data_IF_698956358709
#
_entry.id   IF_698956358709
#
_cell.length_a   1.000
_cell.length_b   1.000
_cell.length_c   1.000
_cell.angle_alpha   90.00
_cell.angle_beta   90.00
_cell.angle_gamma   90.00
#
_symmetry.space_group_name_H-M   'P 1'
#
loop_
_entity.id
_entity.type
_entity.pdbx_description
1 polymer ?
#
# COMPACT_ATOMS: atom_id res chain seq x y z
N UNK A 1 -43.46 37.44 56.86
CA UNK A 1 -42.26 37.69 56.26
C UNK A 1 -41.14 37.36 56.72
N UNK A 2 -40.83 36.71 55.14
CA UNK A 2 -39.32 35.53 55.08
C UNK A 2 -38.49 36.60 54.67
N UNK A 3 -37.69 36.63 55.21
CA UNK A 3 -36.20 37.15 55.02
C UNK A 3 -35.42 36.51 53.60
N UNK A 4 -35.30 36.91 52.75
CA UNK A 4 -34.64 35.91 51.57
C UNK A 4 -33.24 36.07 51.81
N UNK A 5 -32.75 34.38 51.95
CA UNK A 5 -31.55 34.11 52.36
C UNK A 5 -30.90 34.28 50.80
N UNK A 6 -29.62 35.38 50.78
CA UNK A 6 -28.98 35.29 49.98
C UNK A 6 -28.46 34.49 48.86
N UNK A 7 -28.78 34.41 47.58
CA UNK A 7 -28.66 33.48 46.60
C UNK A 7 -26.64 33.85 46.86
N UNK A 8 -25.95 32.32 47.04
CA UNK A 8 -24.48 32.40 47.06
C UNK A 8 -24.20 32.61 45.58
N UNK A 9 -23.58 33.24 45.30
CA UNK A 9 -23.04 33.45 43.74
C UNK A 9 -21.80 32.77 43.76
N UNK A 10 -22.22 31.87 42.90
CA UNK A 10 -20.84 30.55 42.61
C UNK A 10 -19.78 31.89 41.92
N UNK A 11 -18.92 32.49 42.54
CA UNK A 11 -17.38 32.47 42.03
C UNK A 11 -16.83 31.62 40.86
N UNK A 12 -16.66 32.60 40.44
CA UNK A 12 -16.55 31.89 38.53
C UNK A 12 -14.92 30.97 38.52
N UNK A 13 -14.73 29.56 38.40
CA UNK A 13 -13.99 28.87 38.68
C UNK A 13 -12.81 29.27 38.38
N UNK A 14 -12.25 29.53 37.41
CA UNK A 14 -10.70 30.11 36.55
C UNK A 14 -10.79 30.86 35.29
N UNK A 15 -9.78 31.79 35.74
CA UNK A 15 -10.00 32.79 34.41
C UNK A 15 -9.17 32.12 33.18
N UNK A 16 -9.22 32.42 31.92
CA UNK A 16 -9.02 31.82 30.92
C UNK A 16 -7.80 32.51 30.49
N UNK A 17 -6.93 31.85 29.32
CA UNK A 17 -5.43 32.19 29.12
C UNK A 17 -5.27 33.89 28.60
N UNK A 18 -6.80 34.45 28.00
CA UNK A 18 -7.07 35.58 27.35
C UNK A 18 -6.91 36.59 28.57
N UNK A 19 -7.99 36.20 29.53
CA UNK A 19 -8.13 36.89 30.67
C UNK A 19 -7.35 37.24 31.62
N UNK A 20 -6.27 35.61 31.42
CA UNK A 20 -5.24 36.47 32.73
C UNK A 20 -4.05 37.31 32.22
N UNK A 21 -3.71 37.28 30.66
CA UNK A 21 -3.33 38.27 29.89
C UNK A 21 -3.42 39.73 30.47
N UNK A 22 -4.93 40.05 29.96
CA UNK A 22 -5.59 41.12 30.11
C UNK A 22 -5.35 41.82 31.84
N UNK A 23 -5.58 41.08 33.09
CA UNK A 23 -5.40 40.95 34.24
C UNK A 23 -3.59 41.29 34.48
N UNK A 24 -2.80 40.96 33.82
CA UNK A 24 -1.08 41.08 33.80
C UNK A 24 -0.99 42.78 32.89
N UNK A 25 -1.47 42.67 32.08
CA UNK A 25 -1.33 43.57 31.28
C UNK A 25 -1.58 45.19 31.77
N UNK A 26 -3.01 44.85 32.28
CA UNK A 26 -3.22 46.13 33.61
C UNK A 26 -2.96 46.59 34.47
N UNK A 27 -2.48 45.07 35.33
CA UNK A 27 -1.46 45.31 36.50
C UNK A 27 -0.27 46.04 36.12
N UNK A 28 0.70 45.70 34.82
CA UNK A 28 1.93 46.35 34.34
C UNK A 28 1.54 47.53 33.84
N UNK A 29 0.34 48.29 33.49
CA UNK A 29 -0.08 49.62 32.85
C UNK A 29 0.12 50.36 34.15
N UNK A 30 -0.59 49.98 35.76
CA UNK A 30 -0.46 50.89 37.09
C UNK A 30 -0.05 50.58 37.95
N UNK A 31 1.55 49.73 37.47
CA UNK A 31 2.11 49.61 38.59
C UNK A 31 3.53 50.42 38.52
N UNK A 32 3.85 50.68 39.59
CA UNK A 32 5.27 51.66 39.76
C UNK A 32 6.28 50.19 40.52
N UNK A 33 7.26 50.38 39.58
CA UNK A 33 8.79 49.39 40.21
C UNK A 33 7.84 47.69 40.57
N UNK A 34 7.18 47.52 39.53
CA UNK A 34 6.06 46.13 39.46
C UNK A 34 5.28 45.81 41.33
N UNK A 35 5.15 47.37 41.82
CA UNK A 35 4.47 47.49 43.12
C UNK A 35 2.99 47.44 42.43
N UNK A 36 1.81 47.41 42.16
CA UNK A 36 0.47 47.74 41.81
C UNK A 36 -0.41 48.76 42.41
N UNK A 37 -0.92 49.40 42.73
CA UNK A 37 -1.53 50.38 43.49
C UNK A 37 -2.76 49.75 44.41
N UNK A 38 -2.70 50.28 45.77
CA UNK A 38 -3.85 49.98 46.63
C UNK A 38 -4.97 49.63 46.17
N UNK A 39 -5.95 48.64 46.06
CA UNK A 39 -6.64 48.25 45.61
C UNK A 39 -7.23 47.85 43.96
N UNK A 40 -5.83 47.60 42.91
CA UNK A 40 -6.01 47.42 42.05
C UNK A 40 -6.51 46.17 41.92
N UNK A 41 -5.76 44.99 42.79
CA UNK A 41 -5.95 43.87 42.68
C UNK A 41 -7.13 43.61 43.01
N UNK A 42 -7.90 43.89 43.53
CA UNK A 42 -9.39 44.04 44.31
C UNK A 42 -10.16 44.44 43.38
N UNK A 43 -9.88 44.84 42.55
CA UNK A 43 -10.68 45.72 41.12
C UNK A 43 -10.83 44.68 39.54
N UNK A 44 -9.26 44.18 39.76
CA UNK A 44 -9.39 42.86 38.86
C UNK A 44 -10.37 41.94 39.31
N UNK A 45 -9.87 41.35 40.71
CA UNK A 45 -10.74 40.71 41.46
C UNK A 45 -12.00 40.31 41.11
N UNK A 46 -13.19 41.77 41.27
CA UNK A 46 -14.42 41.99 40.92
C UNK A 46 -14.60 42.42 39.42
N UNK A 47 -13.62 42.71 38.70
CA UNK A 47 -13.87 42.55 37.20
C UNK A 47 -14.02 41.60 36.55
N UNK A 48 -13.33 40.39 36.83
CA UNK A 48 -12.97 38.96 36.38
C UNK A 48 -13.73 37.74 37.62
N UNK A 49 -14.77 38.56 38.36
CA UNK A 49 -15.94 37.59 39.43
C UNK A 49 -14.72 36.48 39.97
N UNK A 50 -13.47 36.72 40.47
CA UNK A 50 -12.71 35.39 40.87
C UNK A 50 -11.76 36.24 42.08
N UNK A 51 -11.37 35.44 43.24
CA UNK A 51 -10.81 35.82 43.92
C UNK A 51 -9.57 36.74 44.27
N UNK A 52 -9.37 37.46 44.86
CA UNK A 52 -8.20 38.05 45.44
C UNK A 52 -6.91 37.50 44.94
N UNK A 53 -7.06 36.54 45.83
CA UNK A 53 -5.66 35.52 45.79
C UNK A 53 -5.38 35.14 45.09
N UNK A 54 -6.56 34.65 43.90
CA UNK A 54 -5.72 34.07 42.39
C UNK A 54 -5.03 35.18 41.54
N UNK A 55 -5.73 36.32 41.56
CA UNK A 55 -5.32 37.58 40.75
C UNK A 55 -3.53 37.93 41.27
N UNK A 56 -3.44 37.95 43.18
CA UNK A 56 -2.07 38.12 43.76
C UNK A 56 -1.23 37.12 42.96
N UNK A 57 -1.78 35.64 42.94
CA UNK A 57 -0.77 34.95 42.77
C UNK A 57 -0.04 34.82 40.95
N UNK A 58 -1.59 35.49 40.60
CA UNK A 58 -1.22 35.26 38.99
C UNK A 58 0.11 36.56 39.17
N UNK A 59 -0.07 37.73 39.64
CA UNK A 59 0.61 38.85 39.28
C UNK A 59 2.21 38.59 40.19
N UNK A 60 2.42 37.52 41.39
CA UNK A 60 3.59 37.19 41.98
C UNK A 60 4.41 36.19 40.74
N UNK A 61 3.56 35.73 40.19
CA UNK A 61 4.30 34.63 39.30
C UNK A 61 4.87 35.27 37.83
N UNK A 62 4.14 36.29 37.23
CA UNK A 62 4.27 36.83 36.32
C UNK A 62 5.76 38.33 36.65
N UNK A 63 5.70 38.53 37.97
CA UNK A 63 7.03 39.31 38.63
C UNK A 63 8.21 38.33 38.51
N UNK A 64 8.03 37.50 38.80
CA UNK A 64 8.75 36.48 39.14
C UNK A 64 9.90 36.28 37.72
N UNK A 65 8.71 35.98 36.57
CA UNK A 65 8.96 35.75 35.09
C UNK A 65 9.38 37.08 34.88
N UNK A 66 8.96 38.07 34.95
CA UNK A 66 9.77 39.28 34.58
C UNK A 66 11.45 39.79 35.47
N UNK A 67 11.31 39.13 36.45
CA UNK A 67 12.66 39.73 37.63
C UNK A 67 13.84 38.80 37.07
N UNK A 68 13.50 37.64 36.04
CA UNK A 68 13.86 36.61 35.77
C UNK A 68 14.33 36.42 34.31
N UNK A 69 14.08 37.36 33.40
CA UNK A 69 14.23 37.79 32.42
C UNK A 69 13.56 36.50 31.18
N UNK A 70 12.43 35.70 31.58
CA UNK A 70 11.57 35.04 31.41
C UNK A 70 10.61 35.23 30.41
N UNK A 71 9.88 34.68 29.41
CA UNK A 71 8.16 34.98 28.90
C UNK A 71 7.24 34.35 29.89
N UNK A 72 6.23 35.47 30.02
CA UNK A 72 5.13 35.49 31.21
C UNK A 72 4.32 34.19 30.30
N UNK A 73 4.13 33.10 31.22
CA UNK A 73 3.19 31.82 31.20
C UNK A 73 1.77 32.15 31.57
N UNK A 74 1.08 32.38 30.57
CA UNK A 74 -0.63 33.06 30.67
C UNK A 74 -1.48 31.24 30.59
N UNK A 75 -0.75 30.66 30.73
CA UNK A 75 -1.40 29.12 30.90
C UNK A 75 -1.94 28.58 32.21
N UNK A 76 -2.66 27.73 32.51
CA UNK A 76 -2.89 27.72 34.48
C UNK A 76 -2.05 27.21 34.30
N UNK A 77 -1.41 26.94 35.89
CA UNK A 77 -0.40 26.05 36.44
C UNK A 77 -0.95 24.90 36.64
N UNK A 78 -2.07 24.22 36.56
CA UNK A 78 -2.81 22.69 36.34
C UNK A 78 -3.05 22.14 35.39
N UNK A 79 -2.63 22.76 34.43
CA UNK A 79 -2.64 22.00 32.74
C UNK A 79 -1.07 21.39 32.88
N UNK A 80 -1.51 19.90 32.43
CA UNK A 80 -0.32 18.82 32.62
C UNK A 80 0.24 18.36 34.09
N UNK A 81 -0.24 19.14 34.76
CA UNK A 81 0.06 18.67 36.75
C UNK A 81 -0.99 18.06 37.05
N UNK A 82 -2.23 18.32 36.62
CA UNK A 82 -3.49 17.78 36.90
C UNK A 82 -4.06 16.51 35.86
N UNK A 83 -4.11 15.70 36.42
CA UNK A 83 -4.60 14.65 36.23
C UNK A 83 -3.95 12.88 36.20
N UNK A 84 -4.51 11.93 35.50
CA UNK A 84 -3.70 10.59 35.74
C UNK A 84 -2.59 10.77 34.98
N UNK A 85 -1.01 10.42 35.43
CA UNK A 85 -0.69 10.53 34.77
C UNK A 85 -0.49 9.66 33.68
N UNK A 86 0.30 9.51 32.42
CA UNK A 86 0.45 8.31 31.01
C UNK A 86 0.87 7.48 31.90
N UNK A 87 0.92 6.41 31.42
CA UNK A 87 1.20 4.68 32.14
C UNK A 87 2.23 4.54 30.76
N UNK A 88 2.24 5.24 29.75
CA UNK A 88 3.25 5.11 28.23
C UNK A 88 4.04 5.72 28.47
N UNK A 89 5.42 5.44 29.52
CA UNK A 89 6.64 5.77 29.14
C UNK A 89 7.37 5.19 28.37
N UNK A 90 8.73 6.12 28.30
CA UNK A 90 9.23 5.03 26.65
C UNK A 90 9.85 3.80 27.69
N UNK A 91 9.99 3.71 28.36
CA UNK A 91 10.61 1.87 29.33
C UNK A 91 9.16 1.09 28.91
N UNK A 92 7.67 1.65 29.21
CA UNK A 92 6.85 0.81 29.27
C UNK A 92 6.80 0.26 27.77
N UNK A 93 6.82 1.07 26.69
CA UNK A 93 6.58 1.05 25.47
C UNK A 93 7.43 -0.13 25.28
N UNK A 94 9.00 -0.10 25.50
CA UNK A 94 9.87 -1.02 25.03
C UNK A 94 9.66 -2.46 26.11
N UNK A 95 8.79 -2.47 27.15
CA UNK A 95 8.88 -3.86 28.04
C UNK A 95 7.39 -4.12 27.42
N UNK A 96 6.09 -3.68 26.62
CA UNK A 96 5.21 -4.23 26.16
C UNK A 96 5.53 -4.45 24.75
N UNK A 97 6.33 -4.04 24.32
CA UNK A 97 6.49 -4.98 22.37
C UNK A 97 7.63 -5.79 22.85
N UNK A 98 8.38 -6.33 23.93
CA UNK A 98 9.23 -7.36 24.22
C UNK A 98 8.22 -8.50 24.70
N UNK A 99 7.07 -7.99 25.88
CA UNK A 99 6.62 -9.08 26.26
C UNK A 99 5.43 -9.12 24.71
N UNK A 100 4.97 -8.51 24.01
CA UNK A 100 4.09 -9.14 22.75
C UNK A 100 5.06 -10.29 21.71
N UNK A 101 6.35 -9.64 22.09
CA UNK A 101 7.24 -10.59 21.30
C UNK A 101 7.48 -12.06 21.71
N UNK A 102 7.40 -12.27 23.21
CA UNK A 102 7.16 -13.15 23.86
C UNK A 102 5.99 -14.23 23.20
N UNK A 103 5.15 -14.15 22.96
CA UNK A 103 3.77 -14.76 22.98
C UNK A 103 3.60 -14.91 21.55
N UNK A 104 3.51 -16.25 21.40
CA UNK A 104 3.36 -16.95 20.12
C UNK A 104 2.51 -16.28 19.24
N UNK A 105 2.34 -16.38 17.71
CA UNK A 105 1.61 -15.67 16.72
C UNK A 105 0.10 -15.76 16.43
N UNK A 106 0.11 -17.53 16.85
CA UNK A 106 -1.12 -18.21 16.81
C UNK A 106 -2.26 -17.20 18.37
N UNK A 107 -1.76 -16.59 19.50
CA UNK A 107 -2.25 -16.35 20.70
C UNK A 107 -2.29 -14.49 20.54
N UNK A 108 -2.02 -13.68 19.69
CA UNK A 108 -2.11 -12.45 19.20
C UNK A 108 -2.66 -12.05 17.62
N UNK A 109 -3.53 -13.02 17.52
CA UNK A 109 -4.03 -12.67 15.80
C UNK A 109 -5.05 -11.68 16.34
N UNK A 110 -6.05 -11.88 17.62
CA UNK A 110 -7.00 -10.70 17.79
C UNK A 110 -6.68 -10.45 19.13
N UNK A 111 -7.38 -8.88 18.79
CA UNK A 111 -6.64 -7.81 19.80
C UNK A 111 -7.46 -8.00 21.83
N UNK A 112 -8.38 -8.98 21.70
CA UNK A 112 -8.80 -9.27 22.84
C UNK A 112 -7.85 -10.82 23.54
N UNK A 113 -7.61 -11.80 22.64
CA UNK A 113 -6.74 -12.93 22.69
C UNK A 113 -5.24 -12.22 23.53
N UNK A 114 -4.95 -11.42 22.73
CA UNK A 114 -3.63 -10.47 23.18
C UNK A 114 -3.73 -9.70 24.63
N UNK A 115 -4.63 -9.05 24.41
CA UNK A 115 -5.30 -8.31 25.54
C UNK A 115 -5.00 -9.16 27.23
N UNK A 116 -5.78 -10.56 26.99
CA UNK A 116 -5.89 -11.44 27.87
C UNK A 116 -4.51 -11.94 28.29
N UNK A 117 -3.37 -12.20 27.15
CA UNK A 117 -2.54 -12.65 27.12
C UNK A 117 -1.22 -11.99 27.76
N UNK A 118 -1.48 -10.26 27.98
CA UNK A 118 -1.18 -9.32 28.10
C UNK A 118 -1.21 -8.86 29.73
N UNK A 119 -2.64 -9.57 30.50
CA UNK A 119 -2.90 -9.24 31.70
C UNK A 119 -3.56 -7.40 31.15
N UNK A 120 -3.91 -6.88 30.42
CA UNK A 120 -3.94 -5.68 30.13
C UNK A 120 -5.62 -5.83 29.55
N UNK A 121 -6.37 -4.80 30.04
CA UNK A 121 -7.52 -4.61 29.51
C UNK A 121 -7.81 -4.43 28.11
N UNK A 122 -8.57 -5.00 27.33
CA UNK A 122 -8.61 -4.54 25.83
C UNK A 122 -9.14 -2.87 25.70
N UNK A 123 -9.49 -1.94 26.26
CA UNK A 123 -9.37 -1.11 25.76
C UNK A 123 -8.56 -0.16 25.93
N UNK A 124 -7.53 -0.55 26.95
CA UNK A 124 -6.34 0.13 26.80
C UNK A 124 -5.31 -0.52 26.38
N UNK A 125 -5.27 -1.29 25.76
CA UNK A 125 -4.46 -1.88 24.59
C UNK A 125 -4.73 -1.19 23.31
N UNK A 126 -6.47 -1.19 23.12
CA UNK A 126 -6.39 -0.14 21.91
C UNK A 126 -5.84 1.14 21.68
N UNK A 127 -6.28 1.63 22.87
CA UNK A 127 -5.73 3.08 22.72
C UNK A 127 -4.03 2.96 22.98
N UNK A 128 -3.78 1.39 23.04
CA UNK A 128 -2.12 1.77 22.94
C UNK A 128 -1.60 1.54 21.84
N UNK A 129 -2.33 1.02 20.59
CA UNK A 129 -2.66 0.63 19.44
C UNK A 129 -2.65 2.00 18.06
N UNK A 130 -3.62 2.77 18.81
CA UNK A 130 -3.61 3.96 18.46
C UNK A 130 -3.02 4.67 18.63
N UNK A 131 -1.87 4.90 19.22
CA UNK A 131 -1.25 5.75 19.99
C UNK A 131 0.19 5.48 19.10
N UNK A 132 -0.10 4.21 18.04
CA UNK A 132 1.12 3.88 17.61
C UNK A 132 2.52 3.02 18.89
N UNK A 133 2.26 2.52 19.47
CA UNK A 133 2.88 1.60 20.62
C UNK A 133 3.65 0.39 19.87
N UNK A 134 2.69 -0.05 18.94
CA UNK A 134 3.00 -1.38 18.39
C UNK A 134 1.65 -1.11 17.00
N UNK A 135 2.23 -2.22 15.93
CA UNK A 135 1.28 -2.13 15.02
C UNK A 135 0.29 -3.41 14.62
N UNK A 136 -0.57 -3.94 13.51
CA UNK A 136 -0.98 -4.88 13.18
C UNK A 136 -0.27 -4.64 11.62
N UNK A 137 -0.13 -6.23 11.50
CA UNK A 137 0.11 -6.72 10.01
C UNK A 137 -0.82 -8.00 9.44
N UNK A 138 -0.89 -7.87 8.26
CA UNK A 138 -1.58 -8.80 7.76
C UNK A 138 -0.97 -9.73 6.76
N UNK A 139 -0.37 -10.93 7.31
CA UNK A 139 0.49 -11.92 6.31
C UNK A 139 -0.41 -12.86 5.60
N UNK A 140 -0.18 -13.10 4.04
CA UNK A 140 -0.66 -13.83 3.20
C UNK A 140 -0.45 -15.45 3.57
N UNK A 141 -0.80 -16.14 3.85
CA UNK A 141 -0.69 -17.83 3.34
C UNK A 141 -0.16 -18.22 2.06
N UNK A 142 1.37 -18.47 2.37
CA UNK A 142 2.08 -18.62 0.64
C UNK A 142 1.95 -20.17 1.19
N UNK A 143 1.99 -20.88 -0.65
CA UNK A 143 2.27 -22.15 -0.96
C UNK A 143 3.42 -22.53 0.28
N UNK A 144 3.57 -23.91 0.67
CA UNK A 144 5.01 -23.61 1.36
C UNK A 144 5.51 -25.08 0.17
N UNK A 145 6.67 -24.47 -0.68
CA UNK A 145 7.52 -24.96 -1.34
C UNK A 145 8.93 -26.02 -0.81
N UNK A 146 8.62 -27.22 -1.38
CA UNK A 146 9.07 -28.23 -0.90
C UNK A 146 11.07 -27.84 -1.79
N UNK A 147 12.23 -29.05 -0.93
CA UNK A 147 13.47 -28.15 -1.58
C UNK A 147 13.76 -28.63 -3.11
N UNK A 148 12.89 -29.40 -3.84
CA UNK A 148 12.95 -30.01 -5.25
C UNK A 148 13.01 -28.69 -5.90
N UNK A 149 11.57 -27.74 -5.40
CA UNK A 149 11.15 -26.76 -5.85
C UNK A 149 12.08 -25.66 -5.87
N UNK A 150 12.06 -25.24 -4.50
CA UNK A 150 13.08 -24.55 -4.75
C UNK A 150 14.42 -23.87 -4.81
N UNK A 151 15.25 -25.43 -5.42
CA UNK A 151 16.54 -25.84 -6.10
C UNK A 151 16.35 -24.86 -7.71
N UNK A 152 14.80 -25.83 -8.22
CA UNK A 152 14.77 -25.63 -9.55
C UNK A 152 14.22 -24.00 -9.67
N UNK A 153 14.06 -23.23 -8.95
CA UNK A 153 13.46 -21.88 -9.06
C UNK A 153 15.02 -21.41 -8.63
N UNK A 154 15.73 -21.69 -8.43
CA UNK A 154 17.59 -21.21 -8.13
C UNK A 154 18.27 -21.32 -9.24
N UNK A 155 18.18 -22.80 -9.85
CA UNK A 155 18.45 -23.08 -11.39
C UNK A 155 17.94 -22.21 -12.57
N UNK A 156 16.24 -21.91 -12.57
CA UNK A 156 15.43 -20.61 -13.61
C UNK A 156 16.11 -19.29 -13.39
N UNK A 157 16.12 -19.03 -12.01
CA UNK A 157 16.69 -17.52 -12.37
C UNK A 157 18.18 -17.73 -12.79
N UNK A 158 18.97 -18.75 -12.19
CA UNK A 158 20.24 -18.51 -12.42
C UNK A 158 20.62 -18.54 -14.12
N UNK A 159 19.44 -19.30 -14.83
CA UNK A 159 19.65 -19.35 -16.28
C UNK A 159 19.81 -18.42 -16.85
N UNK A 160 19.41 -17.34 -16.39
CA UNK A 160 19.02 -15.56 -16.94
C UNK A 160 20.03 -14.65 -16.69
N UNK A 161 21.16 -15.53 -15.86
CA UNK A 161 22.81 -14.56 -15.33
C UNK A 161 23.54 -15.58 -16.21
N UNK A 162 24.25 -14.23 -16.86
CA UNK A 162 25.76 -14.92 -17.90
C UNK A 162 26.84 -14.27 -17.39
N UNK A 163 28.21 -14.60 -17.70
CA UNK A 163 29.11 -14.02 -17.48
C UNK A 163 29.43 -12.64 -18.27
N UNK A 164 29.44 -11.53 -18.03
CA UNK A 164 30.10 -10.44 -18.67
C UNK A 164 31.27 -10.17 -19.16
N UNK A 165 31.88 -9.12 -19.51
CA UNK A 165 32.81 -8.73 -19.35
C UNK A 165 33.48 -8.03 -17.75
N UNK A 166 34.81 -8.79 -18.16
CA UNK A 166 35.42 -8.59 -16.49
C UNK A 166 34.79 -9.53 -15.39
N UNK A 167 34.39 -10.32 -16.24
CA UNK A 167 33.99 -12.06 -15.04
C UNK A 167 32.61 -11.50 -14.33
N UNK A 168 32.32 -10.18 -14.45
CA UNK A 168 30.68 -9.93 -13.81
C UNK A 168 29.73 -10.26 -14.05
N UNK A 169 29.04 -11.27 -13.07
CA UNK A 169 27.79 -12.13 -13.64
C UNK A 169 26.56 -10.62 -13.82
N UNK A 170 26.15 -10.84 -15.11
CA UNK A 170 24.99 -10.07 -15.30
C UNK A 170 23.63 -10.56 -16.13
N UNK A 171 22.63 -10.19 -15.77
CA UNK A 171 21.06 -10.51 -15.81
C UNK A 171 21.22 -9.93 -17.94
N UNK A 172 20.69 -11.66 -18.72
CA UNK A 172 19.94 -11.55 -19.85
C UNK A 172 19.17 -10.20 -20.25
N UNK A 173 19.47 -9.57 -21.36
CA UNK A 173 18.80 -8.20 -21.65
C UNK A 173 17.40 -8.51 -21.63
N UNK A 174 16.72 -10.06 -21.71
CA UNK A 174 15.62 -10.43 -21.91
C UNK A 174 14.91 -10.62 -22.77
N UNK A 175 15.87 -9.58 -24.25
CA UNK A 175 15.26 -9.42 -25.30
C UNK A 175 14.38 -10.13 -26.24
N UNK A 176 15.05 -11.66 -26.06
CA UNK A 176 14.41 -12.61 -26.81
C UNK A 176 13.46 -13.55 -26.12
N UNK A 177 12.81 -13.00 -24.90
CA UNK A 177 11.67 -13.32 -24.09
C UNK A 177 10.01 -13.03 -24.96
N UNK A 178 9.42 -13.58 -24.74
CA UNK A 178 7.80 -12.86 -24.67
C UNK A 178 7.48 -13.67 -24.09
N UNK A 179 6.61 -12.92 -22.85
CA UNK A 179 5.97 -13.66 -21.29
C UNK A 179 4.64 -13.94 -21.74
N UNK A 180 4.18 -15.45 -21.98
CA UNK A 180 2.39 -15.34 -22.47
C UNK A 180 2.13 -15.87 -20.82
N UNK A 181 0.75 -15.25 -20.74
CA UNK A 181 0.23 -16.07 -19.77
C UNK A 181 -1.74 -15.31 -19.79
N UNK A 182 -2.36 -16.22 -19.22
CA UNK A 182 -4.03 -15.87 -18.80
C UNK A 182 -4.18 -14.64 -17.62
N UNK A 183 -5.52 -14.48 -18.71
CA UNK A 183 -6.13 -13.51 -17.23
C UNK A 183 -8.01 -12.86 -17.20
N UNK A 184 -8.30 -13.50 -16.39
CA UNK A 184 -10.00 -13.46 -16.20
C UNK A 184 -9.94 -11.71 -16.00
N UNK A 185 -10.51 -10.82 -17.19
CA UNK A 185 -10.62 -9.55 -16.76
C UNK A 185 -12.63 -9.58 -16.49
N UNK A 186 -12.44 -8.28 -15.56
CA UNK A 186 -14.16 -8.55 -15.40
C UNK A 186 -14.99 -7.27 -15.64
N UNK A 187 -16.34 -7.49 -15.95
CA UNK A 187 -17.11 -6.37 -16.40
C UNK A 187 -17.09 -5.28 -15.47
N UNK A 188 -17.30 -5.71 -14.07
CA UNK A 188 -17.27 -4.66 -13.12
C UNK A 188 -16.19 -5.76 -11.67
N UNK A 189 -16.11 -4.79 -11.01
CA UNK A 189 -14.96 -5.19 -9.68
C UNK A 189 -16.10 -5.37 -8.98
N UNK A 190 -15.55 -6.11 -8.31
CA UNK A 190 -16.51 -7.22 -6.54
C UNK A 190 -16.26 -5.99 -5.46
N UNK A 191 -15.02 -5.42 -5.65
CA UNK A 191 -15.02 -4.63 -4.14
C UNK A 191 -14.82 -2.93 -5.02
N UNK A 192 -15.19 -1.86 -4.43
CA UNK A 192 -15.11 -0.61 -5.60
C UNK A 192 -15.00 0.25 -4.31
N UNK A 193 -13.94 1.63 -4.35
CA UNK A 193 -14.19 2.59 -3.44
C UNK A 193 -14.93 3.75 -4.20
N UNK A 194 -15.93 4.37 -3.29
CA UNK A 194 -16.80 5.55 -4.63
C UNK A 194 -16.23 6.92 -3.07
N UNK A 195 -15.85 8.19 -3.43
CA UNK A 195 -15.83 9.52 -2.47
C UNK A 195 -17.08 9.83 -2.39
N UNK A 196 -17.85 10.26 -1.53
CA UNK A 196 -18.97 10.77 -1.96
C UNK A 196 -19.25 11.91 -0.95
N UNK A 197 -19.97 12.80 -1.64
CA UNK A 197 -20.32 14.07 -0.97
C UNK A 197 -21.57 13.75 0.70
N UNK A 198 -20.97 14.52 1.24
CA UNK A 198 -21.41 15.04 2.84
C UNK A 198 -23.03 14.51 2.64
N UNK A 199 -24.07 15.04 1.95
CA UNK A 199 -25.32 14.56 1.89
C UNK A 199 -25.65 14.00 0.65
N UNK A 200 -24.86 12.93 -0.16
CA UNK A 200 -24.76 11.36 -1.14
C UNK A 200 -25.27 10.57 -0.61
N UNK A 201 -25.78 9.93 -1.25
CA UNK A 201 -26.79 8.63 -0.55
C UNK A 201 -25.81 7.54 -1.26
N UNK A 202 -25.64 6.58 -0.11
CA UNK A 202 -24.59 5.09 -0.69
C UNK A 202 -24.81 4.75 -1.88
N UNK A 203 -24.10 4.38 -2.77
CA UNK A 203 -24.53 3.62 -3.93
C UNK A 203 -24.71 2.16 -3.32
N UNK A 204 -25.82 1.74 -3.69
CA UNK A 204 -26.20 0.48 -3.63
C UNK A 204 -26.41 -0.10 -5.26
N UNK A 205 -25.45 -1.04 -4.87
CA UNK A 205 -24.65 -1.86 -6.01
C UNK A 205 -25.22 -3.12 -5.82
N UNK A 206 -25.95 -3.54 -6.71
CA UNK A 206 -26.76 -5.05 -6.61
C UNK A 206 -26.01 -5.88 -7.78
N UNK A 207 -26.15 -7.16 -7.63
CA UNK A 207 -25.88 -8.02 -8.39
C UNK A 207 -26.37 -9.48 -7.81
N UNK A 208 -26.82 -10.41 -9.10
CA UNK A 208 -27.94 -11.48 -8.47
C UNK A 208 -27.23 -12.66 -7.67
N UNK A 209 -25.25 -12.45 -7.97
CA UNK A 209 -24.89 -12.98 -7.45
C UNK A 209 -22.89 -12.85 -7.99
N UNK A 210 -22.55 -12.52 -7.15
CA UNK A 210 -20.89 -12.56 -7.40
C UNK A 210 -20.24 -13.05 -8.16
N UNK A 211 -20.28 -14.64 -8.39
CA UNK A 211 -19.99 -15.55 -9.07
C UNK A 211 -20.27 -15.56 -10.01
N UNK A 212 -21.50 -14.74 -10.58
CA UNK A 212 -22.11 -14.51 -11.96
C UNK A 212 -21.51 -12.91 -13.12
N UNK A 213 -20.37 -12.46 -11.85
CA UNK A 213 -20.16 -11.04 -12.79
C UNK A 213 -19.41 -11.47 -14.05
N UNK A 214 -20.18 -10.85 -14.90
CA UNK A 214 -19.25 -11.17 -16.43
C UNK A 214 -18.24 -11.33 -16.52
N UNK A 215 -16.82 -12.43 -16.67
CA UNK A 215 -15.69 -12.41 -17.28
C UNK A 215 -15.84 -12.80 -18.21
N UNK A 216 -13.97 -12.31 -18.80
CA UNK A 216 -13.26 -12.78 -20.22
C UNK A 216 -11.92 -13.08 -20.08
N UNK A 217 -11.84 -14.11 -20.68
CA UNK A 217 -10.66 -14.86 -19.95
C UNK A 217 -9.79 -14.11 -21.62
N UNK A 218 -8.57 -13.72 -21.10
CA UNK A 218 -7.42 -12.94 -22.06
C UNK A 218 -6.09 -13.51 -22.13
N UNK A 219 -5.65 -14.60 -23.49
CA UNK A 219 -4.03 -14.67 -23.44
C UNK A 219 -3.62 -13.36 -23.81
N UNK A 220 -2.35 -13.12 -23.33
CA UNK A 220 -1.65 -12.20 -23.18
C UNK A 220 0.10 -12.76 -23.70
N UNK A 221 0.40 -12.20 -24.88
CA UNK A 221 1.87 -11.84 -25.46
C UNK A 221 2.68 -10.80 -24.70
N UNK A 222 3.51 -11.00 -24.33
CA UNK A 222 4.32 -9.45 -23.89
C UNK A 222 5.89 -9.56 -23.86
N UNK A 223 5.96 -8.95 -24.72
CA UNK A 223 7.32 -8.79 -24.66
C UNK A 223 8.18 -7.51 -24.17
N UNK A 224 9.50 -7.66 -24.15
CA UNK A 224 10.27 -6.12 -23.71
C UNK A 224 10.09 -4.99 -24.55
N UNK A 225 9.51 -3.62 -24.29
CA UNK A 225 9.82 -3.05 -24.90
C UNK A 225 11.52 -2.67 -25.92
N UNK A 226 11.48 -2.62 -27.03
CA UNK A 226 12.65 -2.22 -27.88
C UNK A 226 12.59 -1.43 -28.87
N UNK A 227 13.52 -0.62 -29.23
CA UNK A 227 13.26 0.21 -30.53
C UNK A 227 13.58 -0.75 -31.56
N UNK A 228 12.53 -0.24 -32.68
CA UNK A 228 12.48 -0.72 -34.57
C UNK A 228 12.86 0.08 -35.28
N UNK A 229 13.99 -0.03 -35.98
CA UNK A 229 14.41 1.03 -35.86
C UNK A 229 13.57 0.56 -37.94
N UNK A 230 13.27 0.01 -38.35
CA UNK A 230 12.13 -0.38 -39.47
C UNK A 230 11.36 0.34 -39.43
N UNK A 231 10.41 -0.09 -38.18
CA UNK A 231 9.37 0.54 -38.04
C UNK A 231 9.20 1.87 -37.58
N UNK A 232 9.83 2.79 -37.17
CA UNK A 232 10.77 3.92 -36.48
C UNK A 232 9.91 4.62 -35.42
N UNK A 233 9.51 3.00 -34.44
CA UNK A 233 8.52 3.18 -33.11
C UNK A 233 8.93 2.20 -32.46
N UNK A 234 8.77 2.35 -31.18
CA UNK A 234 8.95 1.27 -30.05
C UNK A 234 8.02 0.13 -30.41
N UNK A 235 8.89 -0.86 -30.67
CA UNK A 235 7.91 -2.31 -30.70
C UNK A 235 7.60 -2.83 -29.43
N UNK A 236 6.67 -3.19 -29.08
CA UNK A 236 5.92 -3.86 -27.99
C UNK A 236 5.05 -5.09 -28.61
N UNK A 237 5.12 -6.01 -28.67
CA UNK A 237 3.93 -6.85 -29.02
C UNK A 237 2.94 -7.54 -27.79
N UNK A 238 1.29 -6.99 -27.97
CA UNK A 238 0.94 -7.01 -27.49
C UNK A 238 -0.36 -7.58 -27.90
N UNK A 239 -0.43 -8.96 -27.59
CA UNK A 239 -1.62 -9.88 -28.31
C UNK A 239 -2.38 -10.53 -28.00
N UNK A 240 -4.29 -10.06 -27.45
CA UNK A 240 -4.75 -10.62 -26.54
C UNK A 240 -6.14 -11.05 -27.54
N UNK A 241 -6.35 -12.00 -26.95
CA UNK A 241 -7.61 -12.81 -27.43
C UNK A 241 -8.64 -13.53 -26.56
N UNK A 242 -9.55 -13.56 -26.34
CA UNK A 242 -10.76 -13.82 -25.51
C UNK A 242 -10.68 -15.59 -25.81
N UNK A 243 -11.22 -16.27 -24.64
CA UNK A 243 -11.09 -17.93 -24.97
C UNK A 243 -11.55 -18.77 -23.57
N UNK A 244 -12.41 -19.92 -23.77
CA UNK A 244 -12.50 -20.82 -22.85
C UNK A 244 -11.43 -21.92 -22.94
N UNK A 245 -10.40 -21.73 -21.72
CA UNK A 245 -9.33 -22.64 -22.20
C UNK A 245 -9.05 -23.82 -21.51
N UNK A 246 -9.34 -25.10 -22.91
CA UNK A 246 -8.66 -26.17 -22.37
C UNK A 246 -7.45 -26.40 -23.38
N UNK A 247 -6.57 -27.64 -23.69
CA UNK A 247 -5.46 -27.99 -24.05
C UNK A 247 -5.36 -27.24 -25.69
N UNK A 248 -6.55 -27.90 -25.95
CA UNK A 248 -6.57 -27.68 -27.22
C UNK A 248 -6.85 -26.72 -27.77
N UNK A 249 -7.70 -25.65 -27.26
CA UNK A 249 -7.85 -24.61 -27.98
C UNK A 249 -6.40 -23.44 -27.80
N UNK A 250 -5.42 -23.80 -26.44
CA UNK A 250 -4.14 -23.28 -26.21
C UNK A 250 -3.26 -23.85 -27.21
N UNK A 251 -3.25 -24.67 -27.38
CA UNK A 251 -2.44 -24.93 -28.59
C UNK A 251 -2.66 -24.10 -30.01
N UNK A 252 -4.08 -24.39 -30.70
CA UNK A 252 -4.59 -23.81 -31.64
C UNK A 252 -4.08 -22.00 -31.35
N UNK A 253 -4.20 -21.99 -29.99
CA UNK A 253 -4.08 -19.96 -30.28
C UNK A 253 -2.62 -19.75 -30.13
N UNK A 254 -1.84 -20.93 -30.04
CA UNK A 254 -0.46 -20.45 -30.09
C UNK A 254 -0.13 -20.45 -31.47
N UNK A 255 -0.22 -21.71 -31.91
CA UNK A 255 0.22 -21.98 -33.66
C UNK A 255 -0.47 -21.76 -34.53
N UNK A 256 -2.27 -20.76 -34.31
CA UNK A 256 -2.62 -20.39 -35.18
C UNK A 256 -2.54 -18.52 -35.30
N UNK A 257 -2.61 -17.98 -33.98
CA UNK A 257 -2.68 -16.88 -33.65
C UNK A 257 -1.29 -15.70 -33.18
N UNK A 258 -1.07 -16.72 -31.97
CA UNK A 258 0.67 -15.90 -31.28
C UNK A 258 1.44 -15.85 -31.99
N UNK A 259 1.79 -17.47 -32.56
CA UNK A 259 3.40 -17.49 -33.23
C UNK A 259 3.31 -16.58 -34.23
N UNK A 260 2.30 -16.84 -35.44
CA UNK A 260 2.08 -16.12 -36.84
C UNK A 260 2.45 -14.92 -36.56
N UNK A 261 1.57 -14.41 -35.15
CA UNK A 261 1.84 -12.67 -34.96
C UNK A 261 2.97 -11.77 -34.49
N UNK A 262 3.61 -12.98 -33.93
CA UNK A 262 4.54 -12.62 -33.16
C UNK A 262 5.92 -12.86 -34.65
N UNK A 263 6.03 -13.90 -34.97
CA UNK A 263 6.82 -13.56 -36.47
C UNK A 263 6.60 -12.55 -37.24
N UNK A 264 4.96 -12.09 -37.87
CA UNK A 264 4.81 -10.86 -38.30
C UNK A 264 5.61 -9.68 -37.87
N UNK A 265 5.55 -9.40 -36.43
CA UNK A 265 5.81 -8.00 -35.79
C UNK A 265 6.80 -8.22 -35.39
N UNK A 266 7.85 -9.17 -35.37
CA UNK A 266 9.11 -9.19 -34.40
C UNK A 266 10.02 -8.17 -35.42
N UNK A 267 10.79 -7.35 -34.10
CA UNK A 267 11.52 -6.76 -34.81
C UNK A 267 12.52 -7.01 -35.46
N UNK A 268 13.78 -7.75 -35.04
CA UNK A 268 15.33 -8.03 -35.39
C UNK A 268 15.26 -9.67 -35.22
N UNK A 269 16.08 -10.32 -35.71
CA UNK A 269 16.68 -11.72 -35.71
C UNK A 269 15.30 -12.76 -35.22
N UNK A 270 15.62 -13.98 -35.38
CA UNK A 270 14.28 -15.12 -35.53
C UNK A 270 14.84 -15.53 -34.33
N UNK A 271 15.69 -16.00 -33.31
CA UNK A 271 15.30 -16.44 -31.98
C UNK A 271 13.98 -15.44 -30.94
N UNK A 272 13.22 -16.37 -30.77
CA UNK A 272 12.64 -16.18 -29.56
C UNK A 272 12.03 -17.36 -28.67
N UNK A 273 12.00 -17.22 -27.10
CA UNK A 273 11.45 -17.85 -26.11
C UNK A 273 10.32 -17.51 -25.67
N UNK A 274 9.24 -18.21 -25.82
CA UNK A 274 8.27 -18.34 -25.51
C UNK A 274 8.05 -18.94 -24.03
N UNK A 275 8.27 -17.82 -22.63
CA UNK A 275 7.79 -18.33 -21.74
C UNK A 275 6.46 -18.15 -21.28
N UNK A 276 5.89 -19.35 -20.82
CA UNK A 276 4.94 -19.59 -19.84
C UNK A 276 4.22 -20.54 -18.32
N UNK A 277 3.59 -19.78 -17.99
CA UNK A 277 3.29 -20.89 -16.08
C UNK A 277 3.22 -22.47 -17.11
N UNK A 278 3.14 -23.59 -16.29
CA UNK A 278 2.84 -24.62 -16.33
C UNK A 278 1.77 -25.41 -15.54
N UNK A 279 0.79 -24.69 -15.86
CA UNK A 279 -0.67 -24.80 -15.58
C UNK A 279 -0.65 -26.16 -16.79
N UNK A 280 -2.11 -27.20 -16.13
CA UNK A 280 -2.60 -28.40 -16.59
C UNK A 280 -2.87 -28.09 -18.12
N UNK A 281 -3.45 -26.92 -18.23
CA UNK A 281 -3.98 -27.02 -20.15
C UNK A 281 -3.13 -26.42 -21.04
N UNK A 282 -1.85 -26.29 -20.26
CA UNK A 282 -0.71 -25.54 -21.35
C UNK A 282 0.13 -26.96 -21.90
N UNK A 283 0.45 -26.99 -23.29
CA UNK A 283 1.25 -27.54 -24.06
C UNK A 283 2.57 -28.09 -23.86
N UNK A 284 3.04 -29.10 -24.11
CA UNK A 284 4.32 -29.74 -23.33
C UNK A 284 5.17 -28.58 -24.42
N UNK A 285 6.86 -28.73 -23.95
CA UNK A 285 7.28 -27.74 -24.65
C UNK A 285 8.11 -28.67 -25.83
N UNK A 286 7.75 -29.63 -26.13
CA UNK A 286 8.07 -30.53 -27.09
C UNK A 286 6.49 -31.16 -27.90
N UNK A 287 5.43 -30.45 -27.82
CA UNK A 287 4.81 -30.56 -28.53
C UNK A 287 4.70 -30.15 -30.08
N UNK A 288 4.69 -31.60 -31.16
CA UNK A 288 4.96 -31.54 -32.80
C UNK A 288 4.46 -30.19 -33.14
N UNK A 289 2.93 -29.96 -33.17
CA UNK A 289 2.44 -29.00 -33.50
C UNK A 289 3.11 -27.97 -33.28
N UNK A 290 3.35 -27.36 -32.04
CA UNK A 290 3.92 -26.10 -31.45
C UNK A 290 5.50 -25.70 -31.96
N UNK A 291 6.30 -27.30 -31.92
CA UNK A 291 7.41 -27.04 -32.46
C UNK A 291 7.71 -26.99 -34.01
N UNK A 292 6.35 -27.51 -34.70
CA UNK A 292 6.69 -26.85 -36.04
C UNK A 292 6.14 -25.85 -36.50
N UNK A 293 5.20 -25.21 -35.39
CA UNK A 293 4.52 -23.83 -35.78
C UNK A 293 5.72 -22.64 -35.60
N UNK A 294 6.60 -22.82 -34.32
CA UNK A 294 7.95 -22.37 -33.69
C UNK A 294 8.97 -22.03 -34.92
N UNK A 295 9.07 -23.23 -35.36
CA UNK A 295 10.61 -23.46 -36.92
C UNK A 295 10.17 -23.41 -38.19
N UNK A 296 8.87 -22.56 -38.37
CA UNK A 296 8.70 -22.81 -39.65
C UNK A 296 9.38 -21.57 -40.25
N UNK A 297 9.87 -21.64 -41.38
CA UNK A 297 10.17 -20.40 -41.85
C UNK A 297 11.77 -19.75 -41.15
N UNK A 298 12.26 -20.92 -40.82
CA UNK A 298 14.08 -20.78 -40.34
C UNK A 298 13.64 -20.13 -39.21
N UNK A 299 12.54 -19.77 -37.92
CA UNK A 299 12.46 -19.55 -37.08
C UNK A 299 13.27 -20.54 -36.04
N UNK A 300 13.65 -19.87 -34.61
CA UNK A 300 14.63 -20.50 -33.68
C UNK A 300 13.65 -20.22 -32.57
N UNK A 301 12.36 -20.49 -32.50
CA UNK A 301 11.58 -20.22 -31.48
C UNK A 301 11.72 -21.52 -30.85
N UNK A 302 11.20 -21.14 -29.32
CA UNK A 302 10.88 -22.40 -28.86
C UNK A 302 10.02 -21.98 -27.53
N UNK A 303 9.40 -23.07 -26.96
CA UNK A 303 8.48 -22.60 -25.58
C UNK A 303 9.34 -23.46 -24.27
N UNK A 304 9.00 -22.45 -23.43
CA UNK A 304 9.70 -22.39 -22.20
C UNK A 304 9.08 -22.11 -21.20
N UNK A 305 8.27 -23.36 -20.38
CA UNK A 305 7.60 -23.46 -19.36
C UNK A 305 8.57 -22.99 -18.02
N UNK A 306 7.77 -22.13 -17.45
CA UNK A 306 8.01 -21.85 -16.01
C UNK A 306 7.87 -23.25 -14.61
N UNK A 307 8.63 -23.08 -13.90
CA UNK A 307 8.76 -23.86 -12.49
C UNK A 307 7.31 -23.92 -12.05
N UNK A 308 6.54 -24.54 -11.44
CA UNK A 308 5.33 -24.92 -10.59
C UNK A 308 5.40 -23.35 -9.30
N UNK A 309 4.33 -23.01 -9.44
CA UNK A 309 3.87 -22.30 -8.34
C UNK A 309 4.79 -20.46 -8.02
N UNK A 310 4.95 -20.10 -9.30
CA UNK A 310 5.89 -18.94 -9.72
C UNK A 310 5.02 -17.89 -10.16
N UNK A 311 3.94 -17.11 -10.25
CA UNK A 311 3.45 -15.99 -10.70
C UNK A 311 4.14 -14.99 -10.80
N UNK A 312 5.16 -14.25 -10.12
CA UNK A 312 6.20 -13.77 -10.01
C UNK A 312 7.43 -13.62 -11.27
N UNK A 313 7.36 -15.04 -11.54
CA UNK A 313 8.41 -15.27 -12.63
C UNK A 313 7.55 -14.95 -14.22
N UNK A 314 6.94 -14.24 -13.96
CA UNK A 314 6.20 -13.94 -15.30
C UNK A 314 6.14 -12.51 -15.39
N UNK A 315 6.64 -11.58 -16.32
CA UNK A 315 5.87 -10.06 -17.08
C UNK A 315 4.59 -10.16 -16.54
N UNK A 316 3.63 -10.62 -17.13
CA UNK A 316 2.30 -10.67 -17.02
C UNK A 316 1.47 -10.39 -15.49
N UNK A 317 1.53 -11.74 -14.72
CA UNK A 317 1.53 -11.20 -13.25
C UNK A 317 2.25 -10.73 -12.81
N UNK A 318 3.37 -10.17 -12.95
CA UNK A 318 4.11 -9.61 -11.68
C UNK A 318 3.98 -7.68 -11.81
N UNK A 319 3.17 -7.52 -13.19
CA UNK A 319 2.77 -5.94 -13.36
C UNK A 319 1.81 -5.86 -14.37
N UNK A 320 2.60 -6.55 -15.66
CA UNK A 320 1.33 -6.10 -17.30
C UNK A 320 -0.34 -6.13 -16.72
N UNK A 321 -0.89 -7.14 -16.24
CA UNK A 321 -2.09 -7.41 -16.00
C UNK A 321 -2.80 -6.30 -14.64
N UNK A 322 -1.77 -6.05 -13.47
CA UNK A 322 -2.54 -5.14 -12.96
C UNK A 322 -2.22 -3.33 -13.56
N UNK A 323 -1.21 -3.24 -14.14
CA UNK A 323 -1.55 -1.92 -15.10
C UNK A 323 -2.63 -1.73 -16.46
N UNK A 324 -2.67 -3.33 -16.75
CA UNK A 324 -4.03 -3.11 -18.32
C UNK A 324 -5.26 -2.94 -17.30
N UNK A 325 -5.82 -3.64 -15.91
CA UNK A 325 -6.82 -3.94 -15.35
C UNK A 325 -6.85 -2.10 -14.78
N UNK A 326 -5.88 -1.32 -14.02
CA UNK A 326 -5.57 -0.25 -13.46
C UNK A 326 -6.36 0.67 -15.13
N UNK A 327 -6.12 0.49 -16.41
CA UNK A 327 -6.06 1.37 -17.29
C UNK A 327 -7.83 1.02 -17.93
N UNK A 328 -7.95 -0.39 -18.24
CA UNK A 328 -9.30 -1.12 -18.48
C UNK A 328 -10.81 -0.51 -17.27
N UNK A 329 -10.44 -0.20 -16.02
CA UNK A 329 -11.04 0.15 -15.40
C UNK A 329 -11.59 1.85 -14.92
N UNK A 330 -10.83 2.58 -15.49
CA UNK A 330 -11.30 3.66 -15.66
C UNK A 330 -12.02 4.04 -17.17
N UNK A 331 -12.11 3.18 -17.60
CA UNK A 331 -13.46 3.53 -18.67
C UNK A 331 -14.63 2.36 -18.35
N UNK A 332 -15.89 2.85 -18.49
CA UNK A 332 -17.34 2.46 -18.34
C UNK A 332 -17.45 0.94 -19.48
N UNK A 333 -17.72 0.26 -18.83
CA UNK A 333 -18.38 -0.90 -20.15
C UNK A 333 -19.73 -1.69 -19.08
N UNK A 334 -20.55 -1.88 -20.52
CA UNK A 334 -21.74 -2.41 -19.95
C UNK A 334 -21.93 -3.69 -20.64
N UNK A 335 -21.35 -3.96 -21.75
CA UNK A 335 -20.98 -5.60 -22.65
C UNK A 335 -20.01 -6.09 -22.64
N UNK A 336 -20.12 -7.18 -23.33
CA UNK A 336 -18.81 -7.71 -23.54
C UNK A 336 -17.95 -7.20 -24.26
N UNK A 337 -18.60 -6.89 -25.57
CA UNK A 337 -17.74 -5.84 -26.24
C UNK A 337 -17.10 -4.96 -25.69
N UNK A 338 -17.72 -3.82 -24.92
CA UNK A 338 -17.27 -2.98 -24.28
C UNK A 338 -15.99 -3.63 -23.47
N UNK A 339 -16.27 -4.47 -22.66
CA UNK A 339 -15.08 -4.74 -21.86
C UNK A 339 -13.49 -5.49 -23.23
N UNK A 340 -13.64 -6.18 -24.16
CA UNK A 340 -12.66 -6.17 -25.13
C UNK A 340 -12.08 -5.38 -25.70
N UNK A 341 -13.23 -4.05 -26.00
CA UNK A 341 -12.44 -2.82 -26.46
C UNK A 341 -12.05 -1.92 -25.93
N UNK A 342 -12.16 -2.17 -24.34
CA UNK A 342 -11.79 -1.41 -23.10
C UNK A 342 -10.05 -1.87 -22.78
N UNK A 343 -10.05 -3.17 -22.89
CA UNK A 343 -8.97 -4.02 -22.54
C UNK A 343 -7.50 -3.95 -23.77
N UNK A 344 -8.29 -4.12 -24.95
CA UNK A 344 -7.69 -3.41 -26.22
C UNK A 344 -6.77 -2.02 -26.44
N UNK A 345 -7.99 -1.10 -25.77
CA UNK A 345 -7.54 0.39 -25.38
C UNK A 345 -6.64 0.56 -24.71
N UNK A 346 -6.41 0.06 -23.23
CA UNK A 346 -6.11 -0.24 -21.80
C UNK A 346 -4.40 -0.51 -22.46
N UNK A 347 -4.34 -1.56 -23.42
CA UNK A 347 -3.24 -2.50 -23.88
C UNK A 347 -2.45 -0.93 -25.18
N UNK A 348 -3.32 -0.67 -25.53
CA UNK A 348 -2.40 0.50 -26.24
C UNK A 348 -2.17 1.81 -25.79
N UNK A 349 -2.82 2.42 -24.71
CA UNK A 349 -2.30 3.14 -23.76
C UNK A 349 -1.24 3.14 -23.04
N UNK A 350 -1.26 1.51 -22.77
CA UNK A 350 0.20 1.49 -21.44
C UNK A 350 1.51 1.64 -22.26
N UNK A 351 1.90 2.78 -21.55
CA UNK A 351 3.01 3.59 -21.79
C UNK A 351 4.23 2.29 -21.71
N UNK A 352 5.14 2.97 -22.55
CA UNK A 352 6.36 2.23 -22.68
C UNK A 352 7.44 1.43 -21.65
N UNK A 353 7.66 2.83 -21.03
CA UNK A 353 8.42 2.50 -19.68
C UNK A 353 7.90 1.56 -18.35
N UNK A 354 6.60 1.57 -18.52
CA UNK A 354 5.86 1.26 -17.51
C UNK A 354 6.09 -0.32 -17.69
N UNK A 355 6.14 -0.99 -18.93
CA UNK A 355 5.87 -1.92 -19.28
C UNK A 355 7.99 -2.43 -19.31
N UNK A 356 8.77 -1.50 -19.13
CA UNK A 356 10.05 -1.75 -18.96
C UNK A 356 10.39 -2.15 -17.90
N UNK A 357 9.72 -0.83 -17.00
CA UNK A 357 10.09 -1.38 -15.24
C UNK A 357 9.84 -2.43 -14.73
N UNK A 358 8.60 -3.05 -15.41
CA UNK A 358 8.06 -4.42 -15.00
C UNK A 358 9.09 -5.38 -15.11
N UNK A 359 9.87 -5.60 -16.35
CA UNK A 359 11.03 -6.38 -16.97
C UNK A 359 12.28 -6.29 -15.87
N UNK A 360 12.74 -5.14 -15.89
CA UNK A 360 13.42 -4.60 -15.00
C UNK A 360 13.31 -4.91 -13.20
N UNK A 361 12.21 -5.21 -12.75
CA UNK A 361 11.21 -5.40 -11.79
C UNK A 361 11.84 -7.10 -11.50
N UNK A 362 11.44 -8.14 -12.79
CA UNK A 362 11.05 -8.88 -12.92
C UNK A 362 12.85 -9.51 -12.65
N UNK A 363 13.88 -9.21 -13.34
CA UNK A 363 15.08 -9.28 -12.87
C UNK A 363 15.63 -9.36 -11.24
N UNK A 364 14.89 -8.02 -10.76
CA UNK A 364 15.37 -7.83 -9.41
C UNK A 364 14.64 -8.85 -8.19
N UNK A 365 13.80 -9.28 -8.89
CA UNK A 365 12.91 -10.87 -8.27
C UNK A 365 13.47 -11.84 -8.58
N UNK A 366 14.30 -12.12 -9.51
CA UNK A 366 15.19 -13.14 -10.00
C UNK A 366 16.27 -13.44 -9.11
N UNK A 367 16.69 -11.94 -9.04
CA UNK A 367 18.03 -11.35 -7.81
C UNK A 367 17.62 -12.42 -6.40
N UNK A 368 16.24 -11.61 -6.32
CA UNK A 368 15.80 -12.09 -4.51
C UNK A 368 15.85 -13.55 -4.40
N UNK A 369 14.74 -14.14 -5.46
CA UNK A 369 14.75 -15.59 -4.99
C UNK A 369 16.06 -16.10 -4.46
N UNK A 370 17.05 -16.29 -6.08
CA UNK A 370 18.56 -16.58 -5.34
C UNK A 370 19.49 -16.01 -4.20
N UNK A 371 18.59 -15.09 -3.23
CA UNK A 371 19.46 -14.73 -2.49
C UNK A 371 18.72 -15.32 -1.32
N UNK A 372 17.37 -15.76 -1.33
CA UNK A 372 16.46 -16.22 -0.32
C UNK A 372 16.88 -17.70 -0.75
N UNK A 373 17.48 -18.49 -1.76
CA UNK A 373 17.67 -20.18 -1.68
C UNK A 373 16.64 -20.62 -2.67
N UNK A 374 15.68 -19.76 -3.59
CA UNK A 374 14.12 -19.99 -3.80
C UNK A 374 13.17 -19.83 -2.81
N UNK A 375 12.91 -19.24 -1.45
CA UNK A 375 12.31 -18.79 -0.70
C UNK A 375 11.26 -17.86 -0.95
N UNK A 376 9.94 -18.18 -0.34
CA UNK A 376 8.98 -17.12 -0.58
C UNK A 376 9.10 -15.90 0.25
N UNK A 377 10.07 -15.98 0.93
CA UNK A 377 11.23 -14.75 1.90
C UNK A 377 11.50 -13.07 1.72
#
# INVERSE_FOLDING_TARGET
MAIPTALKCCTRKNLTPAERAEVIAYLLSVSTELSPPQGAIKACATKYACGDVQISRLWRRSVKAIQAEAPIDYESGRKCRSGRKSRLTSEFRVQLNEAIELIPLEDRTDIRTLASSLGIAKSTLHDYYQAGVFRSHSAHANSLLTDKQRAALVEFAAGFVHRGPGERLTFNSMMDFVHLDEKWFYLKKDKQRFYLGENEEVPHITVKNKNYIIKVMFLCAVARPRWDAPRHRIWMEKSIKTYSVDREIYRQALCRMVIPRIKEVWPSGKRVVLQHDNAKPHVAADDPEVVAACSLGNWNMKICPQPANLPDFNANDLGCFNSLQSLQYKKRAKTIEDLVNNVDSAFKELHYTKLDSVFLTLQSVLQASMRVDGCNK
#
